data_IF_221501090967
#
_entry.id   IF_221501090967
#
_cell.length_a   1.000
_cell.length_b   1.000
_cell.length_c   1.000
_cell.angle_alpha   90.00
_cell.angle_beta   90.00
_cell.angle_gamma   90.00
#
_symmetry.space_group_name_H-M   'P 1'
#
loop_
_entity.id
_entity.type
_entity.pdbx_description
1 polymer ?
#
# COMPACT_ATOMS: atom_id res chain seq x y z
N UNK A 1 -24.85 -33.88 33.35
CA UNK A 1 -24.60 -32.28 33.43
C UNK A 1 -23.38 -31.89 32.95
N UNK A 2 -22.84 -32.14 34.63
CA UNK A 2 -21.42 -31.79 34.59
C UNK A 2 -20.51 -31.53 33.08
N UNK A 3 -20.22 -32.93 32.75
CA UNK A 3 -19.74 -32.78 31.41
C UNK A 3 -20.27 -32.20 30.20
N UNK A 4 -21.43 -31.97 30.21
CA UNK A 4 -21.71 -31.27 29.48
C UNK A 4 -21.74 -29.61 28.91
N UNK A 5 -21.56 -29.44 30.84
CA UNK A 5 -21.35 -27.79 30.97
C UNK A 5 -19.85 -27.23 30.51
N UNK A 6 -18.91 -28.65 31.30
CA UNK A 6 -17.32 -28.82 30.95
C UNK A 6 -17.09 -28.55 29.23
N UNK A 7 -17.70 -29.50 28.70
CA UNK A 7 -17.60 -29.66 27.38
C UNK A 7 -17.87 -28.20 25.98
N UNK A 8 -18.99 -27.50 26.81
CA UNK A 8 -19.68 -26.58 26.31
C UNK A 8 -18.78 -24.96 26.64
N UNK A 9 -17.92 -25.01 28.17
CA UNK A 9 -16.94 -23.89 28.40
C UNK A 9 -15.71 -24.13 27.51
N UNK A 10 -15.27 -25.96 27.57
CA UNK A 10 -14.14 -26.01 26.17
C UNK A 10 -14.21 -25.63 25.39
N UNK A 11 -15.74 -25.22 24.30
CA UNK A 11 -15.72 -24.67 23.09
C UNK A 11 -15.53 -23.33 23.15
N UNK A 12 -15.30 -23.10 21.22
CA UNK A 12 -14.46 -21.43 20.97
C UNK A 12 -16.11 -20.84 21.64
N UNK A 13 -17.52 -20.89 22.00
CA UNK A 13 -18.36 -20.72 22.50
C UNK A 13 -18.18 -19.99 23.66
N UNK A 14 -17.84 -20.90 24.69
CA UNK A 14 -17.79 -20.67 25.84
C UNK A 14 -16.19 -19.71 26.36
N UNK A 15 -15.66 -19.66 25.42
CA UNK A 15 -14.30 -19.22 25.95
C UNK A 15 -14.52 -17.61 24.71
N UNK A 16 -15.48 -16.94 24.07
CA UNK A 16 -15.49 -16.51 23.04
C UNK A 16 -15.82 -14.81 23.88
N UNK A 17 -14.94 -13.68 24.24
CA UNK A 17 -15.26 -12.33 24.53
C UNK A 17 -16.24 -11.79 24.02
N UNK A 18 -17.05 -10.63 24.02
CA UNK A 18 -17.74 -9.45 23.18
C UNK A 18 -16.74 -9.15 22.02
N UNK A 19 -15.52 -8.81 22.49
CA UNK A 19 -14.61 -8.38 21.73
C UNK A 19 -13.58 -9.15 20.45
N UNK A 20 -14.18 -10.60 20.51
CA UNK A 20 -13.91 -11.28 19.64
C UNK A 20 -14.86 -11.24 18.16
N UNK A 21 -16.55 -10.83 18.92
CA UNK A 21 -17.64 -11.06 18.13
C UNK A 21 -17.75 -10.18 16.94
N UNK A 22 -17.33 -8.58 18.28
CA UNK A 22 -17.03 -7.36 17.24
C UNK A 22 -15.39 -7.66 16.19
N UNK A 23 -14.70 -8.04 16.27
CA UNK A 23 -13.60 -8.32 15.16
C UNK A 23 -14.08 -9.35 14.15
N UNK A 24 -14.61 -10.75 14.07
CA UNK A 24 -15.51 -11.17 13.30
C UNK A 24 -16.14 -10.43 12.74
N UNK A 25 -17.32 -9.65 13.03
CA UNK A 25 -18.28 -8.63 12.23
C UNK A 25 -17.50 -7.67 11.70
N UNK A 26 -16.12 -7.36 12.06
CA UNK A 26 -15.11 -6.46 11.08
C UNK A 26 -14.65 -7.53 9.98
N UNK A 27 -14.01 -8.51 10.55
CA UNK A 27 -13.74 -9.58 9.52
C UNK A 27 -15.06 -9.74 8.35
N UNK A 28 -15.75 -10.21 8.85
CA UNK A 28 -17.17 -9.93 7.69
C UNK A 28 -17.68 -9.24 6.83
N UNK A 29 -17.17 -7.66 7.32
CA UNK A 29 -17.52 -6.50 6.32
C UNK A 29 -16.32 -6.19 5.51
N UNK A 30 -14.93 -6.66 5.98
CA UNK A 30 -14.38 -6.52 4.39
C UNK A 30 -14.14 -7.59 3.53
N UNK A 31 -15.23 -8.65 3.93
CA UNK A 31 -15.25 -9.96 2.92
C UNK A 31 -16.12 -9.45 2.66
N UNK A 32 -17.42 -8.86 3.11
CA UNK A 32 -18.77 -8.39 2.20
C UNK A 32 -18.17 -6.89 1.29
N UNK A 33 -17.53 -6.20 1.74
CA UNK A 33 -16.45 -4.84 1.08
C UNK A 33 -16.13 -5.61 0.00
N UNK A 34 -15.04 -6.70 -0.26
CA UNK A 34 -14.37 -7.18 -1.34
C UNK A 34 -15.52 -7.94 -2.12
N UNK A 35 -16.27 -8.64 -1.64
CA UNK A 35 -17.35 -9.29 -2.99
C UNK A 35 -18.29 -8.42 -3.33
N UNK A 36 -18.86 -7.70 -2.44
CA UNK A 36 -20.08 -7.26 -2.77
C UNK A 36 -20.20 -5.58 -3.88
N UNK A 37 -18.73 -5.14 -3.08
CA UNK A 37 -18.51 -3.54 -3.94
C UNK A 37 -17.41 -3.15 -4.45
N UNK A 38 -16.84 -4.84 -4.52
CA UNK A 38 -15.31 -5.08 -5.42
C UNK A 38 -14.46 -4.37 -5.07
N UNK A 39 -14.17 -3.68 -3.59
CA UNK A 39 -13.19 -3.31 -3.37
C UNK A 39 -11.91 -3.78 -2.90
N UNK A 40 -10.58 -3.84 -3.85
CA UNK A 40 -9.31 -4.50 -3.47
C UNK A 40 -9.50 -5.80 -3.49
N UNK A 41 -10.95 -6.77 -3.92
CA UNK A 41 -10.84 -8.05 -3.36
C UNK A 41 -10.07 -8.81 -3.34
N UNK A 42 -8.84 -9.02 -3.84
CA UNK A 42 -7.65 -10.05 -3.95
C UNK A 42 -6.81 -9.45 -2.84
N UNK A 43 -7.17 -8.35 -1.58
CA UNK A 43 -6.68 -8.15 -0.36
C UNK A 43 -7.63 -8.20 0.36
N UNK A 44 -8.79 -7.57 0.44
CA UNK A 44 -9.98 -7.69 1.37
C UNK A 44 -10.00 -8.94 2.13
N UNK A 45 -10.81 -9.85 0.89
CA UNK A 45 -11.44 -11.01 1.28
C UNK A 45 -10.42 -12.12 1.90
N UNK A 46 -8.68 -11.82 1.63
CA UNK A 46 -7.91 -12.89 2.57
C UNK A 46 -7.69 -12.22 3.55
N UNK A 47 -7.39 -10.96 3.83
CA UNK A 47 -7.63 -10.36 5.13
C UNK A 47 -8.51 -10.46 6.08
N UNK A 48 -9.84 -10.36 5.54
CA UNK A 48 -10.94 -10.40 6.21
C UNK A 48 -11.61 -12.18 6.90
N UNK A 49 -10.85 -12.86 5.68
CA UNK A 49 -10.85 -13.92 6.36
C UNK A 49 -9.95 -14.45 7.23
N UNK A 50 -8.85 -13.95 7.48
CA UNK A 50 -7.55 -13.92 8.76
C UNK A 50 -8.24 -13.55 9.40
N UNK A 51 -9.05 -12.10 9.54
CA UNK A 51 -9.42 -11.40 10.97
C UNK A 51 -10.05 -12.93 11.62
N UNK A 52 -11.41 -13.72 10.65
CA UNK A 52 -11.96 -14.63 11.52
C UNK A 52 -10.86 -15.51 11.61
N UNK A 53 -10.01 -15.90 11.31
CA UNK A 53 -9.17 -16.97 11.95
C UNK A 53 -8.41 -16.69 12.95
N UNK A 54 -8.24 -15.47 12.90
CA UNK A 54 -7.61 -15.10 14.52
C UNK A 54 -8.00 -14.63 15.81
N UNK A 55 -9.26 -14.75 15.47
CA UNK A 55 -10.18 -14.25 16.61
C UNK A 55 -11.30 -15.06 17.07
N UNK A 56 -10.96 -16.50 16.01
CA UNK A 56 -11.61 -17.69 16.76
C UNK A 56 -10.92 -18.06 18.27
N UNK A 57 -11.79 -17.95 19.59
CA UNK A 57 -10.97 -18.46 20.93
C UNK A 57 -10.10 -19.70 20.93
N UNK A 58 -8.83 -20.00 21.35
CA UNK A 58 -8.04 -21.39 21.12
C UNK A 58 -7.28 -21.27 22.50
N UNK A 59 -7.66 -22.84 22.82
CA UNK A 59 -6.80 -22.92 24.56
C UNK A 59 -5.17 -22.84 23.97
N UNK A 60 -4.30 -21.54 25.23
CA UNK A 60 -3.41 -21.61 24.55
C UNK A 60 -2.19 -22.82 25.34
N UNK A 61 -1.63 -22.80 23.74
CA UNK A 61 -0.81 -23.96 24.41
C UNK A 61 -1.00 -25.23 23.47
N UNK A 62 -1.84 -25.47 22.47
CA UNK A 62 -2.25 -26.10 21.69
C UNK A 62 -1.67 -25.64 20.47
N UNK A 63 -0.70 -24.86 20.07
CA UNK A 63 0.26 -24.25 18.89
C UNK A 63 -0.52 -24.29 17.82
N UNK A 64 -1.60 -23.30 18.06
CA UNK A 64 -2.49 -23.09 16.76
C UNK A 64 -2.55 -21.77 16.66
N UNK A 65 -2.10 -20.75 16.95
CA UNK A 65 -2.24 -19.43 17.66
C UNK A 65 -1.20 -19.31 16.75
N UNK A 66 -1.47 -17.29 15.70
CA UNK A 66 -1.02 -17.07 15.08
C UNK A 66 0.56 -16.57 15.96
N UNK A 67 0.25 -16.57 17.01
CA UNK A 67 1.41 -15.58 17.86
C UNK A 67 2.21 -16.67 18.85
N UNK A 68 1.88 -18.16 18.92
CA UNK A 68 2.00 -19.00 19.22
C UNK A 68 3.55 -19.85 18.53
N UNK A 69 4.43 -20.38 19.19
CA UNK A 69 5.69 -20.81 18.48
C UNK A 69 5.58 -22.03 18.19
N UNK A 70 5.69 -22.67 16.88
CA UNK A 70 5.39 -24.00 16.06
C UNK A 70 4.23 -23.59 15.52
N UNK A 71 3.41 -23.46 15.71
CA UNK A 71 1.64 -23.35 15.24
C UNK A 71 2.19 -22.94 13.44
N UNK A 72 1.25 -23.52 12.56
CA UNK A 72 1.35 -23.11 10.94
C UNK A 72 1.20 -22.02 10.74
N UNK A 73 0.24 -20.93 11.52
CA UNK A 73 -0.16 -19.78 11.27
C UNK A 73 1.27 -19.12 11.75
N UNK A 74 2.02 -19.51 12.45
CA UNK A 74 3.18 -18.63 13.05
C UNK A 74 4.46 -18.89 12.24
N UNK A 75 4.43 -20.09 11.61
CA UNK A 75 5.92 -20.09 10.00
C UNK A 75 5.32 -19.19 9.20
N UNK A 76 3.97 -19.14 8.50
CA UNK A 76 3.42 -18.45 8.09
C UNK A 76 3.65 -17.02 8.64
N UNK A 77 3.81 -16.45 9.33
CA UNK A 77 3.44 -14.93 9.55
C UNK A 77 4.65 -14.58 9.82
N UNK A 78 5.83 -15.79 10.18
CA UNK A 78 7.22 -15.55 9.93
C UNK A 78 7.61 -14.98 8.88
N UNK A 79 7.09 -14.88 7.38
CA UNK A 79 7.19 -14.13 6.49
C UNK A 79 6.95 -12.62 6.71
N UNK A 80 5.96 -12.67 7.17
CA UNK A 80 5.38 -10.85 7.54
C UNK A 80 5.97 -10.59 8.72
N UNK A 81 6.62 -10.97 9.48
CA UNK A 81 7.84 -10.39 10.75
C UNK A 81 9.18 -10.03 10.04
N UNK A 82 9.71 -11.16 9.36
CA UNK A 82 10.98 -11.01 8.62
C UNK A 82 11.01 -10.24 7.39
N UNK A 83 9.78 -9.64 7.03
CA UNK A 83 9.83 -9.33 6.20
C UNK A 83 10.17 -9.19 4.22
N UNK A 84 9.72 -10.27 4.57
CA UNK A 84 9.67 -11.43 3.40
C UNK A 84 9.07 -11.03 2.11
N UNK A 85 7.79 -10.82 2.55
CA UNK A 85 6.47 -11.13 1.79
C UNK A 85 6.76 -10.12 1.05
N UNK A 86 6.54 -8.41 1.53
CA UNK A 86 6.69 -6.84 1.15
C UNK A 86 7.18 -7.04 -0.14
N UNK A 87 8.92 -7.53 -0.41
CA UNK A 87 9.68 -7.64 -1.43
C UNK A 87 9.32 -8.06 -2.78
N UNK A 88 8.56 -9.47 -2.10
CA UNK A 88 7.90 -10.46 -2.97
C UNK A 88 6.98 -9.89 -3.81
N UNK A 89 6.27 -9.14 -3.41
CA UNK A 89 5.14 -8.27 -3.78
C UNK A 89 5.81 -7.35 -4.80
N UNK A 90 6.98 -6.43 -4.45
CA UNK A 90 7.42 -5.63 -5.24
C UNK A 90 7.90 -5.89 -6.72
N UNK A 91 8.71 -7.32 -6.66
CA UNK A 91 8.67 -7.81 -7.79
C UNK A 91 7.67 -8.49 -8.36
N UNK A 92 6.58 -8.79 -8.44
CA UNK A 92 5.59 -8.66 -8.96
C UNK A 92 4.70 -7.39 -9.49
N UNK A 93 5.12 -6.19 -8.64
CA UNK A 93 4.91 -5.02 -8.86
C UNK A 93 5.62 -4.22 -10.25
N UNK A 94 7.27 -4.73 -10.02
CA UNK A 94 8.17 -4.28 -10.98
C UNK A 94 7.60 -5.55 -12.59
N UNK A 95 7.59 -6.12 -12.45
CA UNK A 95 6.82 -7.28 -13.68
C UNK A 95 5.72 -6.69 -13.87
N UNK A 96 4.78 -5.92 -13.68
CA UNK A 96 3.54 -5.55 -14.09
C UNK A 96 3.35 -4.14 -14.69
N UNK A 97 4.82 -3.67 -14.04
CA UNK A 97 4.80 -2.18 -14.12
C UNK A 97 5.39 -1.57 -15.82
N UNK A 98 4.75 -0.45 -16.65
CA UNK A 98 5.75 -0.19 -17.82
C UNK A 98 6.00 1.38 -17.54
N UNK A 99 7.18 1.37 -17.25
CA UNK A 99 7.91 2.57 -17.29
C UNK A 99 8.15 3.75 -17.82
N UNK A 100 7.75 3.17 -19.48
CA UNK A 100 7.47 3.93 -20.67
C UNK A 100 7.10 5.39 -20.43
N UNK A 101 6.22 5.61 -20.09
CA UNK A 101 5.13 6.83 -19.66
C UNK A 101 6.48 7.87 -18.66
N UNK A 102 6.94 6.94 -17.63
CA UNK A 102 8.21 7.73 -16.64
C UNK A 102 9.36 8.25 -17.75
N UNK A 103 9.68 7.17 -18.41
CA UNK A 103 11.00 7.83 -19.05
C UNK A 103 10.31 9.07 -20.18
N UNK A 104 9.08 8.80 -21.07
CA UNK A 104 8.92 9.83 -21.86
C UNK A 104 8.98 11.23 -20.91
N UNK A 105 8.27 11.02 -19.66
CA UNK A 105 7.88 12.36 -19.04
C UNK A 105 8.55 12.53 -17.79
N UNK A 106 10.17 12.43 -18.07
CA UNK A 106 10.78 12.25 -16.47
C UNK A 106 9.95 13.62 -15.04
N UNK A 107 9.65 14.54 -15.83
CA UNK A 107 8.95 15.67 -14.67
C UNK A 107 7.75 15.09 -14.18
N UNK A 108 7.14 13.99 -14.67
CA UNK A 108 5.65 13.59 -13.93
C UNK A 108 6.76 12.78 -12.54
N UNK A 109 8.04 12.15 -11.95
CA UNK A 109 8.32 11.61 -11.26
C UNK A 109 8.30 12.70 -10.13
N UNK A 110 8.26 14.21 -10.26
CA UNK A 110 8.31 15.08 -8.91
C UNK A 110 6.77 15.27 -8.16
N UNK A 111 5.93 14.61 -9.14
CA UNK A 111 4.51 14.25 -8.54
C UNK A 111 4.40 13.39 -7.88
N UNK A 112 5.13 12.06 -8.02
CA UNK A 112 5.16 10.87 -6.74
C UNK A 112 5.63 11.35 -5.77
N UNK A 113 6.87 11.90 -6.03
CA UNK A 113 7.47 12.50 -4.84
C UNK A 113 6.99 13.61 -3.85
N UNK A 114 6.42 14.47 -4.53
CA UNK A 114 4.87 15.07 -3.68
C UNK A 114 4.44 14.30 -2.68
N UNK A 115 3.48 13.31 -3.54
CA UNK A 115 2.53 13.00 -2.67
C UNK A 115 2.87 12.13 -1.25
N UNK A 116 4.65 12.63 -1.42
CA UNK A 116 5.40 11.75 -0.14
C UNK A 116 5.24 12.80 1.19
N UNK A 117 5.17 13.78 0.59
CA UNK A 117 4.27 14.81 2.11
C UNK A 117 3.02 14.11 3.15
N UNK A 118 3.02 12.98 2.18
CA UNK A 118 1.56 12.49 3.38
C UNK A 118 2.87 11.44 4.04
N UNK A 119 3.47 11.15 3.76
CA UNK A 119 3.99 10.48 4.95
C UNK A 119 5.23 11.04 5.78
N UNK A 120 5.64 12.59 5.59
CA UNK A 120 6.50 13.03 6.30
C UNK A 120 5.07 13.72 7.53
N UNK A 121 3.92 14.53 7.17
CA UNK A 121 3.30 15.29 7.57
C UNK A 121 2.30 13.90 8.74
N UNK A 122 2.06 12.63 8.24
CA UNK A 122 1.73 11.97 9.37
C UNK A 122 2.39 11.24 11.02
N UNK A 123 3.64 11.54 10.19
CA UNK A 123 4.93 10.58 10.75
C UNK A 123 4.52 11.61 11.93
N UNK A 124 4.82 13.35 11.60
CA UNK A 124 4.88 14.66 12.12
C UNK A 124 3.52 14.02 13.22
N UNK A 125 2.36 14.30 12.81
CA UNK A 125 1.35 14.14 13.31
C UNK A 125 1.07 12.80 14.12
N UNK A 126 1.89 11.79 13.84
CA UNK A 126 1.90 10.71 14.74
C UNK A 126 2.82 10.98 15.88
N UNK A 127 3.49 12.03 15.98
CA UNK A 127 4.63 12.51 17.15
C UNK A 127 3.69 12.69 18.35
N UNK A 128 2.86 14.14 17.21
CA UNK A 128 1.91 15.15 18.00
C UNK A 128 1.29 13.85 19.53
N UNK A 129 0.56 13.14 19.05
CA UNK A 129 -0.53 11.99 19.31
C UNK A 129 0.14 11.48 20.24
N UNK A 130 1.43 11.61 20.65
CA UNK A 130 2.33 10.69 21.11
C UNK A 130 3.02 9.34 21.20
N UNK A 131 2.81 8.62 19.89
CA UNK A 131 3.75 7.43 19.35
C UNK A 131 5.35 7.71 19.73
N UNK A 132 5.38 6.85 20.02
CA UNK A 132 6.78 7.01 20.10
C UNK A 132 7.38 6.81 18.81
N UNK A 133 9.11 7.83 18.41
CA UNK A 133 9.15 7.68 17.25
C UNK A 133 9.31 6.94 16.30
N UNK A 134 9.76 5.03 16.34
CA UNK A 134 9.71 3.81 15.76
C UNK A 134 8.05 3.66 15.37
N UNK A 135 7.08 3.83 16.44
CA UNK A 135 5.99 3.91 16.20
C UNK A 135 5.26 4.53 14.86
N UNK A 136 6.00 6.18 15.29
CA UNK A 136 5.67 7.54 14.30
C UNK A 136 6.07 6.73 12.91
N UNK A 137 6.90 6.41 13.01
CA UNK A 137 7.54 5.71 11.39
C UNK A 137 6.79 5.00 10.84
N UNK A 138 6.23 4.02 11.97
CA UNK A 138 5.78 2.99 10.99
C UNK A 138 4.33 3.59 10.69
N UNK A 139 3.54 4.03 11.26
CA UNK A 139 2.24 5.11 11.08
C UNK A 139 2.42 5.99 9.96
N UNK A 140 3.40 6.82 9.91
CA UNK A 140 3.85 7.78 8.59
C UNK A 140 3.84 7.25 7.49
N UNK A 141 4.25 5.99 7.49
CA UNK A 141 4.57 5.13 6.22
C UNK A 141 2.97 4.98 5.52
N UNK A 142 2.12 5.09 5.96
CA UNK A 142 0.69 4.87 5.57
C UNK A 142 -0.02 5.87 4.08
N UNK A 143 0.79 6.76 5.03
CA UNK A 143 0.75 8.09 4.02
C UNK A 143 1.22 7.99 2.87
N UNK A 144 1.74 7.30 2.32
CA UNK A 144 2.61 6.42 0.49
C UNK A 144 1.36 5.67 -0.10
N UNK A 145 0.45 5.35 0.83
CA UNK A 145 -0.24 4.73 0.32
C UNK A 145 0.10 3.32 -0.62
N UNK A 146 1.28 2.65 0.19
CA UNK A 146 1.93 1.34 -0.18
C UNK A 146 1.42 0.20 1.07
N UNK A 147 0.60 -0.74 0.53
CA UNK A 147 0.74 -1.64 1.66
C UNK A 147 1.58 -2.52 1.84
N UNK A 148 2.42 -2.73 1.18
CA UNK A 148 3.79 -3.77 1.22
C UNK A 148 4.91 -3.06 2.13
N UNK A 149 4.89 -1.53 1.47
CA UNK A 149 6.22 -0.91 1.85
C UNK A 149 5.66 -0.47 3.85
N UNK A 150 3.98 -0.52 3.46
CA UNK A 150 3.21 -0.08 5.50
C UNK A 150 4.03 -1.42 6.23
N UNK A 151 3.59 -2.45 6.22
CA UNK A 151 4.24 -4.18 6.60
C UNK A 151 5.62 -4.14 6.56
N UNK A 152 6.31 -3.54 5.92
CA UNK A 152 8.01 -4.02 5.66
C UNK A 152 8.39 -2.87 6.90
N UNK A 153 7.98 -1.76 6.90
CA UNK A 153 8.87 -0.99 7.79
C UNK A 153 8.04 -1.08 8.89
N UNK A 154 6.48 -1.25 9.29
CA UNK A 154 5.92 -1.65 10.97
C UNK A 154 6.46 -2.55 11.02
N UNK A 155 6.85 -3.82 10.30
CA UNK A 155 7.22 -5.18 11.08
C UNK A 155 9.24 -4.81 11.63
N UNK A 156 10.02 -4.22 10.97
CA UNK A 156 11.36 -3.77 11.55
C UNK A 156 10.99 -2.38 12.73
N UNK A 157 10.13 -2.26 12.49
CA UNK A 157 10.22 -0.39 13.77
C UNK A 157 8.85 -0.68 14.94
N UNK A 158 8.15 -1.56 14.22
CA UNK A 158 7.13 -1.78 15.82
C UNK A 158 6.02 -2.65 15.36
N UNK A 159 6.88 -4.02 15.16
CA UNK A 159 5.98 -5.34 14.95
C UNK A 159 4.69 -5.01 15.85
N UNK A 160 4.43 -4.94 17.05
CA UNK A 160 3.43 -4.97 17.74
C UNK A 160 2.44 -4.31 16.91
N UNK A 161 2.83 -3.12 15.89
CA UNK A 161 1.08 -2.46 15.41
C UNK A 161 1.39 -2.93 13.97
N UNK A 162 1.94 -3.86 13.22
CA UNK A 162 2.01 -4.05 11.90
C UNK A 162 0.55 -5.09 11.58
N UNK A 163 -0.19 -5.31 12.10
CA UNK A 163 -1.79 -5.88 11.93
C UNK A 163 -2.51 -4.22 12.02
N UNK A 164 -2.66 -3.55 12.72
CA UNK A 164 -3.48 -2.16 12.36
C UNK A 164 -3.30 -1.62 11.42
N UNK A 165 -1.71 -1.32 11.18
CA UNK A 165 -0.73 -0.31 10.12
C UNK A 165 -1.35 -1.33 9.00
N UNK A 166 -1.35 -2.39 8.59
CA UNK A 166 -1.68 -3.21 7.49
C UNK A 166 -3.17 -2.84 6.85
N UNK A 167 -3.97 -3.17 8.14
CA UNK A 167 -5.52 -2.78 7.92
C UNK A 167 -5.93 -1.81 7.36
N UNK A 168 -5.14 -0.81 8.63
CA UNK A 168 -5.52 0.99 7.64
C UNK A 168 -5.00 1.28 6.74
N UNK A 169 -3.83 0.79 5.74
CA UNK A 169 -3.43 1.02 4.66
C UNK A 169 -4.51 0.23 3.48
N UNK A 170 -4.37 -0.98 3.79
CA UNK A 170 -4.98 -1.70 2.98
C UNK A 170 -6.53 -1.40 2.70
N UNK A 171 -7.52 -0.66 4.12
CA UNK A 171 -8.49 -0.39 3.73
C UNK A 171 -8.47 1.10 3.18
N UNK A 172 -7.42 1.89 2.94
CA UNK A 172 -7.38 3.33 2.93
C UNK A 172 -7.02 3.24 0.90
N UNK A 173 -6.33 2.06 0.62
CA UNK A 173 -6.23 1.55 -0.57
C UNK A 173 -7.33 1.48 -1.58
N UNK A 174 -7.95 0.71 -0.75
CA UNK A 174 -9.78 0.41 -1.38
C UNK A 174 -10.09 1.44 -0.90
N UNK A 175 -10.75 2.18 -0.28
CA UNK A 175 -11.10 3.21 -0.20
C UNK A 175 -10.72 4.74 -1.53
N UNK A 176 -9.49 4.38 -2.17
CA UNK A 176 -8.90 5.44 -3.33
C UNK A 176 -10.14 5.95 -4.29
N UNK A 177 -10.81 5.10 -4.80
CA UNK A 177 -12.25 5.73 -5.92
C UNK A 177 -13.44 6.82 -4.62
N UNK A 178 -13.66 6.77 -3.28
CA UNK A 178 -14.32 7.53 -2.71
C UNK A 178 -13.46 9.31 -2.29
N UNK A 179 -12.30 8.28 -1.66
CA UNK A 179 -11.42 9.76 -1.08
C UNK A 179 -11.09 10.53 -2.18
N UNK A 180 -10.22 10.44 -2.88
CA UNK A 180 -9.84 11.03 -4.25
C UNK A 180 -10.38 12.10 -4.84
N UNK A 181 -11.33 11.64 -5.37
CA UNK A 181 -12.30 12.48 -5.93
C UNK A 181 -12.44 13.64 -5.92
N UNK A 182 -13.58 13.72 -4.24
CA UNK A 182 -13.84 15.35 -4.02
C UNK A 182 -12.62 16.49 -3.69
N UNK A 183 -11.17 15.64 -3.54
CA UNK A 183 -10.03 16.66 -2.76
C UNK A 183 -9.40 17.24 -4.26
N UNK A 184 -9.92 15.85 -5.50
CA UNK A 184 -9.23 16.32 -6.61
C UNK A 184 -10.10 17.65 -7.13
N UNK A 185 -11.87 17.31 -7.29
CA UNK A 185 -12.44 18.30 -7.08
C UNK A 185 -12.50 19.76 -6.84
N UNK A 186 -12.33 19.75 -5.35
CA UNK A 186 -11.88 20.80 -4.73
C UNK A 186 -10.71 21.33 -4.81
N UNK A 187 -9.71 20.96 -5.16
CA UNK A 187 -8.53 21.67 -5.26
C UNK A 187 -8.23 21.85 -6.97
N UNK A 188 -8.98 21.76 -7.80
CA UNK A 188 -9.21 21.48 -9.53
C UNK A 188 -9.92 22.68 -10.00
N UNK A 189 -10.03 23.81 -10.41
CA UNK A 189 -11.04 24.35 -11.76
C UNK A 189 -11.58 23.64 -12.81
N UNK A 190 -12.57 23.66 -13.50
CA UNK A 190 -12.90 23.24 -14.61
C UNK A 190 -11.98 23.17 -15.49
N UNK A 191 -11.46 24.56 -15.74
CA UNK A 191 -10.54 24.40 -16.67
C UNK A 191 -8.67 23.64 -16.96
N UNK A 192 -8.71 23.72 -15.54
CA UNK A 192 -7.41 22.72 -15.40
C UNK A 192 -7.35 21.21 -15.52
N UNK A 193 -8.72 20.76 -14.98
CA UNK A 193 -9.58 19.25 -15.35
C UNK A 193 -9.55 19.02 -16.86
N UNK A 194 -9.86 20.31 -17.69
CA UNK A 194 -10.10 19.74 -19.16
C UNK A 194 -8.61 19.89 -19.86
N UNK A 195 -7.23 20.28 -19.26
CA UNK A 195 -6.34 20.28 -19.80
C UNK A 195 -5.97 18.87 -20.25
N UNK A 196 -5.51 18.67 -21.65
CA UNK A 196 -5.01 17.78 -22.45
C UNK A 196 -3.46 17.53 -22.25
N UNK A 197 -3.16 16.48 -21.97
CA UNK A 197 -1.84 16.25 -22.34
C UNK A 197 -1.32 15.43 -23.66
N UNK A 198 -0.42 15.94 -23.89
CA UNK A 198 0.47 15.70 -25.42
C UNK A 198 0.72 14.18 -25.09
N UNK A 199 0.74 13.84 -26.58
CA UNK A 199 1.36 12.27 -26.62
C UNK A 199 2.46 11.81 -26.31
N UNK A 200 3.02 10.82 -25.22
CA UNK A 200 4.40 10.67 -24.84
C UNK A 200 4.97 9.97 -26.11
N UNK A 201 6.34 10.82 -26.06
CA UNK A 201 7.49 10.11 -26.76
C UNK A 201 7.87 8.58 -26.80
N UNK A 202 7.87 7.84 -28.17
CA UNK A 202 8.30 6.54 -27.60
C UNK A 202 9.64 6.55 -27.55
N UNK A 203 9.57 5.42 -26.59
CA UNK A 203 10.65 4.83 -25.56
C UNK A 203 11.81 3.62 -26.22
N UNK A 204 12.53 3.90 -26.11
CA UNK A 204 13.14 2.75 -26.81
C UNK A 204 13.49 1.25 -26.29
N UNK A 205 13.74 -0.04 -26.88
CA UNK A 205 13.69 -0.99 -25.67
C UNK A 205 14.84 -0.68 -25.41
N UNK A 206 16.37 -0.25 -25.75
CA UNK A 206 17.43 -0.04 -24.67
C UNK A 206 17.10 0.51 -23.43
N UNK A 207 16.53 1.91 -23.49
CA UNK A 207 16.62 3.24 -22.82
C UNK A 207 15.36 2.05 -21.40
N UNK A 208 13.95 1.14 -22.21
CA UNK A 208 13.26 0.10 -21.09
C UNK A 208 14.14 -0.67 -20.21
N UNK A 209 15.14 -1.32 -21.02
CA UNK A 209 16.08 -2.78 -20.46
C UNK A 209 17.30 -2.06 -19.46
N UNK A 210 17.86 -0.13 -20.22
CA UNK A 210 18.64 0.53 -18.96
C UNK A 210 17.92 0.98 -17.76
N UNK A 211 16.94 1.53 -17.55
CA UNK A 211 16.38 2.31 -16.59
C UNK A 211 16.25 1.64 -15.69
N UNK A 212 15.77 -0.07 -14.97
CA UNK A 212 15.76 -0.64 -14.22
C UNK A 212 16.94 -1.29 -13.82
N UNK A 213 17.85 -0.88 -14.20
CA UNK A 213 19.37 -0.90 -13.61
C UNK A 213 19.86 0.30 -13.26
N UNK A 214 20.21 1.32 -13.76
CA UNK A 214 20.49 2.73 -13.41
C UNK A 214 19.33 3.36 -12.18
N UNK A 215 17.75 3.31 -12.51
CA UNK A 215 17.22 3.40 -11.57
C UNK A 215 17.16 2.20 -9.86
N UNK A 216 17.60 1.26 -10.09
CA UNK A 216 17.94 0.86 -8.56
C UNK A 216 19.17 1.28 -8.32
N UNK A 217 19.92 0.98 -8.57
CA UNK A 217 21.88 1.81 -8.45
C UNK A 217 21.50 3.32 -7.50
N UNK A 218 20.63 4.07 -8.43
CA UNK A 218 20.90 5.84 -7.89
C UNK A 218 19.72 5.15 -7.15
N UNK A 219 18.91 5.01 -6.87
CA UNK A 219 17.82 4.88 -5.44
C UNK A 219 18.36 4.24 -4.50
N UNK A 220 19.19 3.10 -4.22
CA UNK A 220 19.79 2.33 -3.53
C UNK A 220 21.23 3.17 -3.05
N UNK A 221 21.73 3.85 -3.74
CA UNK A 221 23.05 4.54 -3.32
C UNK A 221 22.10 5.97 -2.67
N UNK A 222 20.78 6.43 -2.71
CA UNK A 222 20.07 7.29 -1.99
C UNK A 222 19.64 6.91 -0.71
N UNK A 223 18.99 5.64 -1.06
CA UNK A 223 18.49 4.78 0.57
C UNK A 223 18.70 3.51 0.42
N UNK A 224 19.63 3.42 0.97
CA UNK A 224 20.15 1.80 0.80
C UNK A 224 19.55 0.59 1.92
N UNK A 225 18.27 1.23 2.84
CA UNK A 225 17.68 0.79 3.81
C UNK A 225 16.33 0.26 2.99
N UNK A 226 16.21 0.87 1.61
CA UNK A 226 15.23 0.30 0.95
C UNK A 226 15.52 -0.66 0.24
N UNK A 227 16.95 -1.41 0.15
CA UNK A 227 17.22 -2.08 -0.43
C UNK A 227 16.25 -3.46 -1.21
N UNK A 228 15.54 -3.91 -0.29
CA UNK A 228 14.86 -5.00 -0.24
C UNK A 228 13.68 -4.78 -1.40
N UNK A 229 13.21 -3.47 -1.33
CA UNK A 229 11.99 -2.95 -1.89
C UNK A 229 12.23 -2.99 -3.21
N UNK A 230 13.38 -2.10 -3.45
CA UNK A 230 13.73 -1.55 -4.45
C UNK A 230 14.36 -2.53 -5.72
N UNK A 231 15.05 -3.50 -4.50
CA UNK A 231 15.97 -4.35 -5.84
C UNK A 231 15.21 -5.17 -6.52
N UNK A 232 13.92 -5.94 -5.78
CA UNK A 232 12.77 -7.09 -6.45
C UNK A 232 11.97 -5.83 -6.97
N UNK A 233 11.74 -4.67 -7.19
CA UNK A 233 10.86 -3.84 -7.51
C UNK A 233 11.86 -3.69 -9.21
N UNK A 234 12.83 -3.36 -9.04
CA UNK A 234 13.70 -3.29 -10.54
C UNK A 234 13.63 -4.53 -11.36
N UNK A 235 14.20 -5.35 -10.41
CA UNK A 235 14.41 -6.66 -10.97
C UNK A 235 13.80 -7.58 -11.29
N UNK A 236 12.06 -7.34 -10.95
CA UNK A 236 10.69 -7.76 -11.59
C UNK A 236 10.62 -7.38 -13.07
N UNK A 237 10.76 -5.52 -13.19
CA UNK A 237 10.79 -4.91 -14.57
C UNK A 237 11.43 -5.19 -15.49
N UNK A 238 13.28 -5.89 -14.73
CA UNK A 238 14.34 -6.08 -15.69
C UNK A 238 13.74 -7.10 -16.66
N UNK A 239 13.12 -8.31 -15.62
CA UNK A 239 12.38 -9.63 -16.44
C UNK A 239 11.35 -9.33 -17.16
N UNK A 240 10.40 -8.60 -17.29
CA UNK A 240 9.46 -8.45 -18.35
C UNK A 240 10.17 -7.68 -19.52
N UNK A 241 11.37 -6.42 -19.09
CA UNK A 241 11.88 -5.08 -20.04
C UNK A 241 13.02 -5.98 -21.26
N UNK A 242 13.72 -7.19 -20.44
CA UNK A 242 14.29 -7.71 -21.23
C UNK A 242 13.62 -8.65 -22.50
N UNK A 243 12.98 -9.31 -22.30
CA UNK A 243 12.05 -10.02 -23.11
C UNK A 243 12.71 -11.71 -23.00
N UNK A 244 13.88 -12.08 -22.92
CA UNK A 244 14.58 -13.73 -22.41
C UNK A 244 14.19 -13.93 -21.64
N UNK A 245 13.55 -13.24 -20.37
CA UNK A 245 13.25 -13.93 -19.51
C UNK A 245 11.85 -13.98 -18.62
N UNK A 246 10.54 -13.28 -20.18
CA UNK A 246 9.54 -13.03 -20.09
C UNK A 246 8.44 -14.00 -19.10
N UNK A 247 8.91 -15.53 -19.28
CA UNK A 247 8.23 -16.64 -18.58
C UNK A 247 8.49 -16.52 -17.29
N UNK A 248 9.78 -16.39 -16.35
CA UNK A 248 10.04 -15.18 -15.28
C UNK A 248 9.00 -14.30 -15.07
N UNK A 249 8.97 -13.44 -15.76
CA UNK A 249 8.34 -11.74 -15.42
C UNK A 249 6.68 -12.55 -15.46
N UNK A 250 6.23 -13.10 -16.01
CA UNK A 250 4.83 -13.72 -16.23
C UNK A 250 4.67 -14.50 -14.99
N UNK A 251 5.55 -15.40 -13.63
CA UNK A 251 5.60 -16.25 -12.82
C UNK A 251 5.55 -15.30 -12.05
N UNK A 252 6.27 -14.00 -11.99
CA UNK A 252 6.28 -13.28 -10.89
C UNK A 252 5.19 -12.34 -10.78
N UNK A 253 4.48 -11.92 -11.72
CA UNK A 253 3.46 -11.10 -12.26
C UNK A 253 1.87 -11.45 -11.27
N UNK A 254 1.97 -13.26 -11.37
CA UNK A 254 0.84 -14.22 -11.28
C UNK A 254 1.02 -14.97 -10.30
N UNK A 255 1.67 -16.24 -10.29
CA UNK A 255 1.74 -16.97 -9.58
C UNK A 255 2.30 -17.07 -8.07
N UNK A 256 3.92 -15.43 -8.30
CA UNK A 256 4.50 -15.15 -6.66
C UNK A 256 3.44 -14.37 -6.22
N UNK A 257 3.28 -13.48 -6.80
CA UNK A 257 1.81 -12.31 -6.32
C UNK A 257 1.06 -12.85 -5.34
N UNK A 258 0.10 -13.83 -6.69
CA UNK A 258 -1.26 -14.33 -5.64
C UNK A 258 -0.79 -15.05 -4.62
N UNK A 259 0.17 -16.07 -4.88
CA UNK A 259 0.87 -16.87 -3.68
C UNK A 259 0.67 -15.89 -2.24
N UNK A 260 1.32 -14.99 -2.69
CA UNK A 260 2.38 -14.12 -1.52
C UNK A 260 0.94 -13.29 -0.69
N UNK A 261 0.18 -12.63 -2.14
CA UNK A 261 -1.10 -12.23 -1.63
C UNK A 261 -1.96 -12.93 -0.75
N UNK A 262 -2.25 -14.42 -0.99
CA UNK A 262 -2.91 -15.17 -0.17
C UNK A 262 -2.64 -15.31 0.96
N UNK A 263 -1.45 -15.69 1.16
CA UNK A 263 -0.53 -15.62 2.73
C UNK A 263 -0.84 -14.81 3.64
N UNK A 264 0.13 -13.49 2.94
CA UNK A 264 0.01 -12.08 3.28
C UNK A 264 -1.16 -11.99 4.13
N UNK A 265 -2.30 -11.58 3.18
CA UNK A 265 -3.73 -11.53 4.09
C UNK A 265 -4.40 -12.14 4.72
N UNK A 266 -4.19 -13.22 4.31
CA UNK A 266 -4.30 -14.50 5.78
C UNK A 266 -3.62 -14.10 7.03
N UNK A 267 -2.58 -14.28 7.14
CA UNK A 267 -1.47 -13.69 8.22
C UNK A 267 -1.75 -12.21 8.86
N UNK A 268 -1.73 -11.40 8.26
CA UNK A 268 -1.74 -10.20 8.06
C UNK A 268 -3.41 -9.85 9.55
N UNK A 269 -4.20 -10.47 8.79
CA UNK A 269 -5.90 -10.97 9.10
C UNK A 269 -5.55 -11.29 10.26
N UNK A 270 -5.17 -12.24 10.68
CA UNK A 270 -4.93 -13.40 11.93
C UNK A 270 -4.25 -12.51 12.67
N UNK A 271 -3.30 -11.65 12.46
CA UNK A 271 -2.34 -11.23 13.57
C UNK A 271 -3.19 -9.89 14.11
N UNK A 272 -4.25 -9.39 13.50
CA UNK A 272 -5.29 -8.62 14.12
C UNK A 272 -5.94 -9.10 15.15
N UNK A 273 -6.06 -9.25 16.28
CA UNK A 273 -6.93 -10.49 17.28
C UNK A 273 -7.35 -8.77 18.25
N UNK A 274 -8.76 -9.02 19.08
CA UNK A 274 -9.15 -8.06 19.27
C UNK A 274 -8.33 -7.35 20.39
N UNK A 275 -7.33 -8.07 21.31
CA UNK A 275 -6.70 -7.05 22.48
C UNK A 275 -5.37 -6.59 21.44
N UNK A 276 -5.15 -6.59 20.06
CA UNK A 276 -4.13 -5.62 20.11
C UNK A 276 -4.65 -4.77 18.80
N UNK A 277 -5.94 -4.86 18.19
CA UNK A 277 -6.48 -3.89 17.58
C UNK A 277 -7.32 -2.91 18.10
N UNK A 278 -8.47 -3.39 19.19
CA UNK A 278 -9.40 -2.63 19.68
C UNK A 278 -8.88 -1.56 20.98
N UNK A 279 -7.72 -0.93 20.32
CA UNK A 279 -7.35 -0.10 21.29
C UNK A 279 -6.97 1.33 21.13
N UNK A 280 -6.78 2.31 22.06
CA UNK A 280 -6.76 3.58 21.40
C UNK A 280 -5.64 4.12 20.36
N UNK A 281 -4.45 3.52 20.55
CA UNK A 281 -3.73 3.54 19.22
C UNK A 281 -4.08 3.30 17.89
N UNK A 282 -4.69 2.22 17.80
CA UNK A 282 -5.38 1.97 16.54
C UNK A 282 -6.26 2.85 15.86
N UNK A 283 -7.25 3.11 16.72
CA UNK A 283 -8.15 4.25 16.20
C UNK A 283 -7.11 5.55 15.82
N UNK A 284 -6.60 6.01 16.39
CA UNK A 284 -5.28 7.04 15.96
C UNK A 284 -4.61 6.75 14.93
N UNK A 285 -4.13 5.36 14.76
CA UNK A 285 -3.62 4.78 13.14
C UNK A 285 -4.57 5.19 11.92
N UNK A 286 -5.82 4.59 12.12
CA UNK A 286 -6.88 4.97 11.31
C UNK A 286 -7.30 6.59 11.19
N UNK A 287 -7.41 7.26 12.15
CA UNK A 287 -7.72 8.89 11.67
C UNK A 287 -6.33 9.17 11.08
N UNK A 288 -5.04 9.34 11.56
CA UNK A 288 -4.10 9.65 10.63
C UNK A 288 -3.67 9.23 9.37
N UNK A 289 -4.17 8.08 9.28
CA UNK A 289 -4.43 6.97 7.86
C UNK A 289 -5.08 7.65 6.81
N UNK A 290 -6.46 8.49 7.21
CA UNK A 290 -7.11 8.83 6.68
C UNK A 290 -7.24 10.05 5.93
N UNK A 291 -6.63 11.14 7.26
CA UNK A 291 -5.63 12.05 6.75
C UNK A 291 -4.83 12.45 6.01
N UNK A 292 -3.76 11.18 6.38
CA UNK A 292 -2.50 11.30 5.26
C UNK A 292 -2.99 11.06 4.28
N UNK A 293 -4.09 10.18 3.43
CA UNK A 293 -4.56 10.04 2.03
C UNK A 293 -5.11 11.16 1.34
N UNK A 294 -5.99 12.29 2.40
CA UNK A 294 -5.73 13.31 2.23
C UNK A 294 -4.84 14.22 1.90
N UNK A 295 -3.75 14.36 2.97
CA UNK A 295 -2.76 15.45 2.14
C UNK A 295 -1.98 14.60 1.59
N UNK A 296 -1.68 13.51 1.08
CA UNK A 296 -0.83 12.87 -0.09
C UNK A 296 -1.45 13.03 -1.65
N UNK A 297 -2.63 13.02 -1.86
CA UNK A 297 -3.63 13.64 -2.84
C UNK A 297 -3.72 14.90 -2.97
N UNK A 298 -3.63 15.72 -2.17
CA UNK A 298 -4.25 17.40 -1.91
C UNK A 298 -2.15 17.78 -2.65
N UNK A 299 -1.46 17.02 -1.88
CA UNK A 299 -0.27 17.41 -1.84
C UNK A 299 0.42 17.52 -3.68
N UNK A 300 0.34 16.33 -3.65
CA UNK A 300 0.52 15.95 -5.28
C UNK A 300 -0.18 17.39 -5.96
N UNK A 301 -1.68 16.71 -6.66
CA UNK A 301 -2.51 18.14 -7.16
C UNK A 301 -1.72 19.51 -7.00
N UNK A 302 -1.99 20.12 -5.78
CA UNK A 302 -1.43 21.64 -5.59
C UNK A 302 0.05 21.02 -6.31
N UNK A 303 1.35 20.41 -5.69
CA UNK A 303 2.62 20.49 -7.06
C UNK A 303 2.06 20.39 -8.09
N UNK A 304 1.46 19.49 -8.47
CA UNK A 304 1.04 19.59 -10.40
C UNK A 304 0.84 20.88 -10.72
N UNK A 305 -0.06 22.02 -9.78
CA UNK A 305 -0.44 23.27 -10.04
C UNK A 305 0.48 24.73 -9.78
N UNK A 306 1.45 24.01 -9.24
CA UNK A 306 2.72 24.86 -8.82
C UNK A 306 3.67 24.57 -9.99
N UNK A 307 3.86 23.39 -10.25
CA UNK A 307 4.89 22.99 -11.56
C UNK A 307 4.21 23.73 -13.17
N UNK A 308 3.05 23.66 -12.82
CA UNK A 308 2.32 24.21 -13.90
C UNK A 308 2.57 26.08 -14.01
N UNK A 309 2.94 26.63 -12.97
CA UNK A 309 3.46 28.25 -12.91
C UNK A 309 4.60 28.38 -13.79
N UNK A 310 5.73 27.17 -13.58
CA UNK A 310 7.06 27.70 -14.15
C UNK A 310 6.87 26.57 -15.32
N UNK A 311 5.99 25.90 -15.78
CA UNK A 311 6.05 24.84 -17.43
C UNK A 311 5.10 25.91 -18.28
N UNK A 312 6.12 26.09 -19.35
CA UNK A 312 4.96 26.29 -20.98
C UNK A 312 4.07 25.38 -21.75
N UNK A 313 4.46 24.39 -21.20
CA UNK A 313 3.89 22.77 -21.47
C UNK A 313 3.14 22.63 -20.04
N UNK A 314 1.81 22.61 -19.88
CA UNK A 314 0.78 22.91 -18.75
C UNK A 314 0.72 21.21 -19.22
N UNK A 315 0.45 20.57 -17.57
CA UNK A 315 0.38 19.40 -16.87
C UNK A 315 -1.17 19.23 -16.21
N UNK A 316 -1.79 18.66 -16.93
CA UNK A 316 -3.37 17.95 -15.90
C UNK A 316 -2.93 17.94 -14.77
N UNK A 317 -3.54 18.93 -13.56
CA UNK A 317 -3.32 18.99 -12.00
C UNK A 317 -3.97 17.57 -11.67
N UNK A 318 -4.55 16.88 -12.28
CA UNK A 318 -5.43 15.56 -11.67
C UNK A 318 -3.92 14.60 -11.69
N UNK A 319 -3.31 14.28 -12.17
CA UNK A 319 -2.02 13.47 -12.35
C UNK A 319 -1.49 13.69 -11.26
N UNK A 320 -1.39 14.84 -10.20
CA UNK A 320 -0.89 14.59 -9.24
C UNK A 320 -1.08 14.21 -7.78
N UNK A 321 -2.70 13.80 -8.08
CA UNK A 321 -3.32 12.72 -7.44
C UNK A 321 -2.72 11.41 -7.36
N UNK A 322 -1.85 10.95 -8.83
CA UNK A 322 -1.73 9.81 -8.78
C UNK A 322 -0.44 9.18 -8.05
N UNK A 323 -0.13 10.43 -7.81
CA UNK A 323 1.29 10.67 -7.18
C UNK A 323 1.20 9.68 -5.69
N UNK A 324 0.24 9.19 -4.85
CA UNK A 324 -0.09 8.27 -3.99
C UNK A 324 0.07 6.55 -4.47
N UNK A 325 0.61 6.28 -4.26
CA UNK A 325 1.33 4.87 -4.32
C UNK A 325 0.25 3.36 -4.59
N UNK A 326 -0.81 3.84 -4.58
CA UNK A 326 -2.05 2.99 -4.80
C UNK A 326 -1.94 2.32 -6.35
N UNK A 327 -1.13 1.87 -6.43
CA UNK A 327 -1.31 0.87 -7.93
C UNK A 327 -2.20 -0.08 -8.57
N UNK A 328 -2.93 0.25 -9.86
CA UNK A 328 -3.16 1.28 -10.63
C UNK A 328 -4.10 1.92 -10.10
N UNK A 329 -4.85 1.99 -9.37
CA UNK A 329 -6.36 2.53 -8.62
C UNK A 329 -5.99 4.43 -8.75
N UNK A 330 -5.34 4.46 -7.97
CA UNK A 330 -4.62 6.12 -8.41
C UNK A 330 -4.79 6.62 -9.72
N UNK A 331 -4.72 6.20 -10.71
CA UNK A 331 -4.39 6.28 -11.99
C UNK A 331 -5.95 5.66 -12.40
N UNK A 332 -5.81 5.08 -11.97
CA UNK A 332 -7.58 5.38 -12.88
C UNK A 332 -8.93 6.06 -12.20
N UNK A 333 -8.50 6.44 -10.73
CA UNK A 333 -9.31 7.73 -10.95
C UNK A 333 -9.07 8.67 -11.03
N UNK A 334 -7.59 9.25 -11.73
CA UNK A 334 -7.74 10.61 -11.89
C UNK A 334 -8.32 10.16 -13.67
N UNK A 335 -8.71 9.06 -14.15
CA UNK A 335 -9.17 8.77 -15.44
C UNK A 335 -10.40 9.27 -15.16
N UNK A 336 -11.26 8.58 -14.06
CA UNK A 336 -12.72 8.73 -14.05
C UNK A 336 -13.21 9.75 -13.70
N UNK A 337 -12.22 10.84 -13.00
CA UNK A 337 -12.17 12.35 -12.71
C UNK A 337 -11.94 12.95 -13.89
N UNK A 338 -11.03 12.89 -14.62
CA UNK A 338 -10.94 13.25 -16.26
C UNK A 338 -12.20 13.39 -16.86
N UNK A 339 -12.71 11.85 -17.45
CA UNK A 339 -13.66 11.49 -18.39
C UNK A 339 -14.99 12.38 -17.66
N UNK A 340 -15.25 12.59 -16.56
CA UNK A 340 -16.16 12.90 -16.19
C UNK A 340 -17.02 14.54 -16.89
N UNK A 341 -15.24 14.89 -16.80
CA UNK A 341 -15.49 16.22 -17.16
C UNK A 341 -15.18 16.55 -19.03
N UNK A 342 -14.45 15.79 -19.77
CA UNK A 342 -14.25 15.22 -21.01
C UNK A 342 -13.96 13.74 -21.03
N UNK A 343 -15.15 13.39 -21.60
CA UNK A 343 -14.95 11.62 -22.24
C UNK A 343 -13.59 11.49 -22.99
N UNK A 344 -12.99 12.11 -24.06
CA UNK A 344 -11.98 12.13 -24.82
C UNK A 344 -10.91 12.80 -24.19
N UNK A 345 -10.72 12.55 -23.09
CA UNK A 345 -9.39 12.90 -22.72
C UNK A 345 -8.82 11.90 -22.24
N UNK A 346 -7.93 11.37 -22.25
CA UNK A 346 -7.41 9.56 -21.84
C UNK A 346 -6.01 10.20 -21.10
N UNK A 347 -6.10 10.73 -19.66
CA UNK A 347 -5.17 10.37 -18.65
C UNK A 347 -4.61 9.44 -17.95
N UNK A 348 -5.38 8.21 -18.62
CA UNK A 348 -4.68 7.07 -17.90
C UNK A 348 -3.27 7.13 -17.80
N UNK A 349 -2.71 6.89 -19.24
CA UNK A 349 -1.18 6.22 -19.41
C UNK A 349 -0.65 8.01 -18.74
N UNK A 350 -0.96 8.68 -18.76
CA UNK A 350 -0.19 9.56 -18.11
C UNK A 350 -0.28 9.70 -17.00
N UNK A 351 -1.12 9.42 -16.13
CA UNK A 351 -1.31 9.37 -14.66
C UNK A 351 -0.37 7.86 -14.17
N UNK A 352 -0.14 7.09 -15.06
CA UNK A 352 0.65 6.09 -14.48
C UNK A 352 2.38 5.93 -14.48
N UNK A 353 2.60 7.20 -15.03
CA UNK A 353 4.20 7.78 -14.60
C UNK A 353 4.23 8.39 -12.96
N UNK A 354 3.46 8.76 -12.45
CA UNK A 354 3.58 9.73 -11.25
C UNK A 354 3.00 8.57 -10.27
N UNK A 355 2.07 7.67 -10.85
CA UNK A 355 1.90 6.50 -9.59
C UNK A 355 2.81 5.45 -9.81
N UNK A 356 3.51 4.75 -10.41
CA UNK A 356 4.90 4.54 -10.45
C UNK A 356 6.22 5.19 -10.02
N UNK A 357 6.52 6.38 -9.74
CA UNK A 357 6.70 7.21 -9.15
C UNK A 357 6.52 7.40 -7.56
N UNK A 358 5.58 6.93 -7.30
CA UNK A 358 5.14 6.77 -6.03
C UNK A 358 5.82 6.04 -5.60
N UNK A 359 5.41 4.36 -5.94
CA UNK A 359 5.55 3.68 -5.03
C UNK A 359 7.12 3.52 -5.00
N UNK A 360 8.42 3.69 -5.77
CA UNK A 360 9.44 4.13 -5.81
C UNK A 360 10.27 5.04 -4.81
N UNK A 361 8.77 5.94 -4.52
CA UNK A 361 8.71 7.46 -3.44
C UNK A 361 8.52 6.97 -2.25
N UNK A 362 7.84 6.08 -2.00
CA UNK A 362 6.99 5.29 -0.93
C UNK A 362 8.90 4.59 -0.12
N UNK A 363 9.01 3.60 -0.97
CA UNK A 363 10.05 2.28 -0.98
C UNK A 363 11.22 3.40 -0.37
N UNK A 364 11.76 4.59 -0.82
CA UNK A 364 12.63 5.27 -0.81
C UNK A 364 12.41 5.79 0.91
N UNK A 365 11.05 6.67 1.39
CA UNK A 365 10.68 7.18 2.43
C UNK A 365 10.66 6.26 3.58
N UNK A 366 10.26 4.99 3.12
CA UNK A 366 10.64 3.71 4.19
C UNK A 366 12.00 3.87 4.40
N UNK A 367 12.97 3.63 3.09
CA UNK A 367 14.01 3.57 3.64
C UNK A 367 15.01 4.55 4.45
N UNK A 368 14.42 5.49 4.23
CA UNK A 368 15.00 7.24 5.02
C UNK A 368 14.76 6.67 6.28
N UNK A 369 13.11 6.71 6.68
CA UNK A 369 12.69 6.47 8.18
C UNK A 369 13.62 5.16 8.95
N UNK A 370 13.55 4.47 8.16
CA UNK A 370 14.25 3.40 8.69
C UNK A 370 15.83 3.27 9.43
N UNK A 371 16.63 4.38 8.81
CA UNK A 371 18.11 4.41 8.33
C UNK A 371 18.35 5.43 9.53
N UNK A 372 17.19 6.64 9.89
CA UNK A 372 17.35 7.39 10.89
C UNK A 372 16.61 7.56 12.04
N UNK A 373 15.71 6.20 12.22
CA UNK A 373 14.92 6.22 13.39
C UNK A 373 15.03 4.90 14.09
N UNK A 374 15.37 3.75 12.56
CA UNK A 374 15.95 2.44 13.20
C UNK A 374 16.99 2.15 14.46
N UNK A 375 17.93 3.46 14.39
CA UNK A 375 19.16 2.65 14.57
C UNK A 375 19.13 2.59 16.27
#
# INVERSE_FOLDING_TARGET
>A
MEHLVEFIQNTGFGMADFRNFVMIGVGLVFIYLGIARHYEPLLLVPIGFGILVGNIPVFKGLGLGIYEKGSVLNYLYFGVRQGIYPPLIFLGIGAMTDFSTLLARPKLILLGAAAQLGVFMTFLGALFLGFLPKEAASVGIIGGADGPTAIFLSAKLAPHLVGPIAIAAYSYMALVPVIQPPIMRLLTSRKERLIRMSDPREVSSQEKILFPIVGFLLCCFLAPAALPLLAMLFFGNLLKECLVTDRLAKTARTAVVDTVTIVLGLTVGASTQADVFLTEKSIGIFILGACSFMVATAGGVIFAKVMNLFSRDKINPLLGAAGVSAVPDSARVVQMVGNREDPSNYLLMHAMAPNVAGVIGSAIAAGVLWSFIGQ
#
